data_IF_912983135992
#
_entry.id   IF_912983135992
#
_cell.length_a   1.000
_cell.length_b   1.000
_cell.length_c   1.000
_cell.angle_alpha   90.00
_cell.angle_beta   90.00
_cell.angle_gamma   90.00
#
_symmetry.space_group_name_H-M   'P 1'
#
loop_
_entity.id
_entity.type
_entity.pdbx_description
1 polymer ?
#
# COMPACT_ATOMS: atom_id res chain seq x y z
N UNK A 1 32.36 27.23 -3.40
CA UNK A 1 31.52 26.35 -3.98
C UNK A 1 30.40 26.12 -3.60
N UNK A 2 28.96 26.47 -3.74
CA UNK A 2 27.99 26.57 -3.71
C UNK A 2 27.44 25.21 -4.12
N UNK A 3 27.11 24.12 -2.92
CA UNK A 3 26.72 23.16 -3.60
C UNK A 3 24.63 23.55 -4.34
N UNK A 4 24.48 22.45 -5.51
CA UNK A 4 23.14 23.04 -6.08
C UNK A 4 22.06 22.56 -4.99
N UNK A 5 21.22 23.65 -4.76
CA UNK A 5 20.32 23.15 -4.00
C UNK A 5 19.15 21.98 -4.31
N UNK A 6 19.73 20.62 -4.12
CA UNK A 6 19.21 19.41 -5.16
C UNK A 6 17.73 19.54 -4.34
N UNK A 7 16.84 19.95 -5.08
CA UNK A 7 15.12 20.65 -4.64
C UNK A 7 14.68 19.05 -4.44
N UNK A 8 14.85 18.85 -2.97
CA UNK A 8 13.69 17.77 -2.18
C UNK A 8 12.24 17.69 -2.54
N UNK A 9 11.93 16.85 -3.87
CA UNK A 9 10.25 16.76 -4.35
C UNK A 9 9.74 15.41 -3.55
N UNK A 10 8.95 15.48 -2.52
CA UNK A 10 7.91 14.71 -2.20
C UNK A 10 7.16 14.00 -3.00
N UNK A 11 7.29 12.74 -3.16
CA UNK A 11 6.47 11.77 -4.13
C UNK A 11 5.47 11.41 -3.61
N UNK A 12 4.20 11.58 -3.83
CA UNK A 12 3.00 10.58 -2.87
C UNK A 12 3.00 9.26 -3.39
N UNK A 13 2.40 8.23 -2.16
CA UNK A 13 2.60 7.27 -2.26
C UNK A 13 1.21 6.47 -1.96
N UNK A 14 0.93 5.68 -2.72
CA UNK A 14 -0.63 5.10 -2.46
C UNK A 14 -0.11 2.96 -1.56
N UNK A 15 -0.98 3.42 -0.66
CA UNK A 15 -0.86 1.28 -0.44
C UNK A 15 -2.20 1.05 -1.08
N UNK A 16 -1.47 -0.28 -1.45
CA UNK A 16 -2.20 -1.52 -1.87
C UNK A 16 -2.64 -2.76 -1.33
N UNK A 17 -3.88 -3.19 -0.71
CA UNK A 17 -3.83 -3.96 -0.68
C UNK A 17 -4.25 -5.33 -1.81
N UNK A 18 -3.30 -6.08 -1.95
CA UNK A 18 -3.63 -7.27 -2.87
C UNK A 18 -3.64 -8.77 -1.95
N UNK A 19 -5.15 -9.08 -2.43
CA UNK A 19 -5.21 -10.38 -1.90
C UNK A 19 -4.75 -11.85 -2.99
N UNK A 20 -3.80 -12.46 -2.49
CA UNK A 20 -3.40 -13.24 -3.32
C UNK A 20 -4.02 -14.73 -3.11
N UNK A 21 -4.11 -15.98 -4.62
CA UNK A 21 -4.15 -17.21 -4.18
C UNK A 21 -3.12 -17.83 -3.47
N UNK A 22 -1.75 -17.62 -3.80
CA UNK A 22 -0.31 -18.08 -3.97
C UNK A 22 0.49 -17.32 -3.63
N UNK A 23 1.71 -17.45 -2.60
CA UNK A 23 2.54 -16.90 -1.93
C UNK A 23 4.03 -16.61 -3.28
N UNK A 24 3.60 -17.21 -3.96
CA UNK A 24 4.74 -17.50 -5.19
C UNK A 24 4.47 -16.18 -5.77
N UNK A 25 3.39 -15.65 -6.10
CA UNK A 25 2.93 -14.37 -6.72
C UNK A 25 3.61 -13.52 -6.15
N UNK A 26 4.58 -13.02 -4.90
CA UNK A 26 4.55 -11.95 -3.66
C UNK A 26 5.86 -11.71 -5.08
N UNK A 27 6.62 -12.75 -5.16
CA UNK A 27 7.95 -12.45 -5.92
C UNK A 27 7.77 -11.75 -6.98
N UNK A 28 6.71 -11.64 -7.66
CA UNK A 28 6.18 -10.82 -9.09
C UNK A 28 5.73 -9.78 -8.67
N UNK A 29 5.09 -9.41 -7.20
CA UNK A 29 4.39 -7.98 -6.41
C UNK A 29 5.65 -6.97 -6.38
N UNK A 30 6.96 -7.47 -5.95
CA UNK A 30 7.68 -6.40 -6.14
C UNK A 30 8.52 -6.12 -6.99
N UNK A 31 7.79 -6.65 -8.27
CA UNK A 31 8.14 -6.00 -9.53
C UNK A 31 7.33 -4.34 -9.46
N UNK A 32 5.96 -4.25 -9.07
CA UNK A 32 4.78 -3.42 -9.53
C UNK A 32 4.90 -2.18 -7.61
N UNK A 33 5.84 -2.60 -6.82
CA UNK A 33 5.89 -1.32 -5.76
C UNK A 33 6.76 -2.50 -4.91
N UNK A 34 6.86 -1.61 -3.77
CA UNK A 34 7.78 -2.19 -2.33
C UNK A 34 6.25 -2.64 -1.56
N UNK A 35 7.04 -3.78 -1.56
CA UNK A 35 5.76 -5.00 -0.48
C UNK A 35 6.24 -4.44 0.94
N UNK A 36 5.28 -3.75 1.60
CA UNK A 36 5.38 -3.73 3.29
C UNK A 36 5.57 -5.02 4.25
N UNK A 37 3.71 -5.46 3.74
CA UNK A 37 3.82 -6.31 4.48
C UNK A 37 2.71 -7.66 3.83
N UNK A 38 3.45 -8.96 4.77
CA UNK A 38 2.71 -10.42 3.84
C UNK A 38 1.72 -10.88 4.89
N UNK A 39 0.61 -10.75 4.69
CA UNK A 39 0.27 -11.94 5.84
C UNK A 39 0.28 -13.19 5.28
N UNK A 40 0.58 -14.01 6.28
CA UNK A 40 1.11 -15.82 6.05
C UNK A 40 -0.62 -16.47 5.86
N UNK A 41 -1.82 -16.01 7.23
CA UNK A 41 -2.72 -16.54 7.58
C UNK A 41 -4.38 -16.06 6.44
N UNK A 42 -4.02 -14.93 6.52
CA UNK A 42 -5.11 -14.41 5.59
C UNK A 42 -5.16 -14.00 4.10
N UNK A 43 -3.44 -14.28 3.56
CA UNK A 43 -3.05 -14.81 2.27
C UNK A 43 -3.88 -12.91 1.40
N UNK A 44 -3.04 -12.07 1.82
CA UNK A 44 -2.60 -11.00 1.00
C UNK A 44 -1.51 -10.15 1.79
N UNK A 45 -1.18 -8.99 0.71
CA UNK A 45 -0.25 -8.22 1.05
C UNK A 45 0.15 -7.20 0.79
N UNK A 46 0.76 -5.84 1.75
CA UNK A 46 0.49 -4.60 1.51
C UNK A 46 1.14 -4.10 0.65
N UNK A 47 1.28 -3.52 -0.62
CA UNK A 47 2.76 -2.76 -1.42
C UNK A 47 1.97 -1.29 -1.35
N UNK A 48 3.24 -0.70 -1.47
CA UNK A 48 3.23 0.76 -1.46
C UNK A 48 3.84 1.18 -3.40
N UNK A 49 2.77 2.01 -3.97
CA UNK A 49 3.18 2.57 -5.63
C UNK A 49 3.15 3.87 -5.33
N UNK A 50 3.96 4.47 -5.89
CA UNK A 50 3.59 5.71 -6.40
C UNK A 50 2.66 6.38 -7.01
N UNK A 51 1.79 7.44 -6.33
CA UNK A 51 0.36 7.96 -6.82
C UNK A 51 0.40 7.84 -7.98
N UNK A 52 0.79 8.41 -8.67
CA UNK A 52 1.06 8.64 -10.36
C UNK A 52 0.35 7.13 -11.38
N UNK A 53 1.21 6.26 -10.59
CA UNK A 53 1.12 4.79 -10.94
C UNK A 53 0.17 4.33 -10.34
N UNK A 54 -0.77 4.53 -9.60
CA UNK A 54 -2.00 3.56 -8.65
C UNK A 54 -3.07 2.67 -10.40
N UNK A 55 -3.53 3.39 -10.89
CA UNK A 55 -4.42 3.04 -11.61
C UNK A 55 -3.99 1.81 -12.89
N UNK A 56 -2.73 2.29 -13.38
CA UNK A 56 -2.10 1.31 -14.44
C UNK A 56 -1.77 0.38 -13.30
N UNK A 57 -0.92 0.04 -12.31
CA UNK A 57 -0.81 -0.95 -11.65
C UNK A 57 -1.56 -1.97 -11.05
N UNK A 58 -2.97 -1.75 -10.65
CA UNK A 58 -4.30 -1.82 -10.33
C UNK A 58 -4.92 -3.11 -11.21
N UNK A 59 -4.77 -2.57 -12.84
CA UNK A 59 -5.28 -3.06 -13.79
C UNK A 59 -4.20 -4.09 -14.15
N UNK A 60 -2.74 -3.87 -14.02
CA UNK A 60 -2.08 -4.75 -14.24
C UNK A 60 -1.44 -6.01 -12.89
N UNK A 61 -2.26 -5.38 -11.58
CA UNK A 61 -1.99 -6.80 -10.71
C UNK A 61 -3.41 -7.40 -10.60
N UNK A 62 -4.76 -7.00 -10.94
CA UNK A 62 -5.82 -7.62 -11.33
C UNK A 62 -5.71 -8.97 -12.90
N UNK A 63 -4.78 -8.46 -13.71
CA UNK A 63 -4.59 -9.61 -14.81
C UNK A 63 -4.10 -10.88 -14.21
N UNK A 64 -2.81 -10.66 -12.94
CA UNK A 64 -2.53 -11.84 -12.78
C UNK A 64 -3.28 -13.06 -12.33
N UNK A 65 -3.51 -14.17 -12.60
CA UNK A 65 -3.63 -15.61 -12.37
C UNK A 65 -4.05 -15.44 -10.93
N UNK A 66 -3.12 -15.32 -10.34
CA UNK A 66 -2.83 -15.29 -8.14
C UNK A 66 -3.23 -14.44 -7.54
N UNK A 67 -3.65 -13.17 -8.63
CA UNK A 67 -4.61 -12.17 -7.74
C UNK A 67 -6.03 -12.27 -7.81
N UNK A 68 -6.46 -12.16 -6.50
CA UNK A 68 -7.89 -11.72 -6.46
C UNK A 68 -8.48 -10.88 -6.41
N UNK A 69 -8.03 -9.81 -5.64
CA UNK A 69 -8.66 -8.59 -5.42
C UNK A 69 -7.34 -7.92 -5.21
N UNK A 70 -7.39 -6.32 -5.78
CA UNK A 70 -6.92 -5.28 -5.10
C UNK A 70 -7.13 -3.81 -5.22
N UNK A 71 -6.95 -3.84 -3.72
CA UNK A 71 -8.14 -2.46 -2.77
C UNK A 71 -6.74 -1.57 -2.91
N UNK A 72 -7.36 -0.13 -2.88
CA UNK A 72 -6.57 1.12 -2.82
C UNK A 72 -6.84 1.60 -1.43
N UNK A 73 -5.80 2.13 -0.93
CA UNK A 73 -6.08 2.48 0.32
C UNK A 73 -7.03 3.67 0.58
N UNK A 74 -7.83 4.59 1.05
CA UNK A 74 -8.56 5.80 0.57
C UNK A 74 -7.79 6.69 1.79
N UNK A 75 -6.89 6.46 2.99
CA UNK A 75 -6.16 6.97 3.31
C UNK A 75 -5.80 8.80 2.77
N UNK A 76 -5.46 8.44 2.03
CA UNK A 76 -4.78 9.56 1.11
C UNK A 76 -6.41 10.53 0.38
N UNK A 77 -7.16 10.01 0.73
CA UNK A 77 -8.75 10.92 -0.21
C UNK A 77 -9.24 11.14 1.41
N UNK A 78 -8.85 10.37 2.62
CA UNK A 78 -9.89 11.20 3.51
C UNK A 78 -9.82 12.58 3.89
N UNK A 79 -10.11 13.43 4.59
CA UNK A 79 -10.02 14.81 5.14
C UNK A 79 -9.24 14.52 6.01
N UNK A 80 -7.92 14.87 6.53
CA UNK A 80 -7.16 15.27 7.93
C UNK A 80 -7.67 15.42 8.71
N UNK A 81 -8.95 17.05 9.19
CA UNK A 81 -9.81 17.16 9.75
C UNK A 81 -10.43 16.41 10.80
N UNK A 82 -11.11 15.00 9.64
CA UNK A 82 -11.85 14.21 10.35
C UNK A 82 -11.54 12.67 10.68
N UNK A 83 -9.60 12.68 9.99
CA UNK A 83 -9.42 11.82 10.91
C UNK A 83 -9.04 11.23 11.95
N UNK A 84 -8.61 12.66 12.94
CA UNK A 84 -8.30 12.94 14.26
C UNK A 84 -9.30 12.40 15.17
N UNK A 85 -9.95 11.22 14.53
CA UNK A 85 -10.63 10.47 15.73
C UNK A 85 -9.02 10.04 16.54
N UNK A 86 -8.47 9.94 16.72
CA UNK A 86 -7.94 9.32 18.17
C UNK A 86 -7.96 10.04 19.06
N UNK A 87 -9.12 11.32 19.42
CA UNK A 87 -9.59 11.61 20.32
C UNK A 87 -10.96 11.21 20.29
N UNK A 88 -11.54 10.63 19.38
CA UNK A 88 -12.64 9.73 19.66
C UNK A 88 -12.63 8.31 20.59
N UNK A 89 -11.16 7.72 20.45
CA UNK A 89 -11.64 6.00 20.85
C UNK A 89 -11.75 5.57 20.63
N UNK A 90 -11.78 5.33 19.36
CA UNK A 90 -13.03 4.26 18.12
C UNK A 90 -11.51 3.22 17.93
N UNK A 91 -10.18 3.12 18.21
CA UNK A 91 -9.19 2.66 17.57
C UNK A 91 -8.52 1.58 18.61
N UNK A 92 -8.88 0.46 18.71
CA UNK A 92 -7.85 -0.08 19.37
C UNK A 92 -6.46 -0.61 18.53
N UNK A 93 -5.48 -0.24 19.41
CA UNK A 93 -3.92 -0.81 18.49
C UNK A 93 -3.95 -2.29 19.18
N UNK A 94 -4.37 -3.14 18.01
CA UNK A 94 -4.26 -4.67 17.61
C UNK A 94 -2.37 -4.99 18.32
N UNK A 95 -2.23 -4.87 19.38
CA UNK A 95 -1.14 -5.61 19.71
C UNK A 95 -0.70 -7.04 19.15
N UNK A 96 0.35 -6.96 18.10
CA UNK A 96 0.37 -8.50 17.55
C UNK A 96 1.48 -8.91 18.32
N UNK A 97 0.44 -10.45 19.43
CA UNK A 97 1.41 -11.16 20.17
C UNK A 97 0.52 -12.63 19.75
N UNK A 98 1.26 -13.20 18.49
CA UNK A 98 1.20 -14.57 18.27
C UNK A 98 2.26 -15.03 17.73
#
# INVERSE_FOLDING_TARGET
>A
MQMPDEQFELVPRRGLAVYISSRRVIRALRHYGRVHYVSKRAHYAIIYVDEAQVAETIERLEKLHNVKRVVPSALPDLDPDVADLASTGLYKTHDEDD
#
